data_IF_419363484093
#
_entry.id   IF_419363484093
#
_cell.length_a   1.000
_cell.length_b   1.000
_cell.length_c   1.000
_cell.angle_alpha   90.00
_cell.angle_beta   90.00
_cell.angle_gamma   90.00
#
_symmetry.space_group_name_H-M   'P 1'
#
loop_
_entity.id
_entity.type
_entity.pdbx_description
1 polymer ?
2 non-polymer ?
3 non-polymer ?
4 non-polymer ?
5 non-polymer ?
6 water ?
#
# COMPACT_ATOMS: atom_id res chain seq x y z
N UNK A 4 29.42 11.13 5.48
CA UNK A 4 28.96 11.61 6.83
C UNK A 4 27.49 11.23 7.09
N UNK A 5 26.99 11.54 8.29
CA UNK A 5 25.63 11.18 8.65
C UNK A 5 24.60 12.02 7.90
N UNK A 6 23.34 11.64 8.01
CA UNK A 6 22.26 12.31 7.29
C UNK A 6 21.00 12.30 8.13
N UNK A 7 20.26 13.39 8.06
CA UNK A 7 18.91 13.43 8.61
C UNK A 7 18.03 14.16 7.63
N UNK A 8 16.72 13.89 7.69
CA UNK A 8 15.78 14.51 6.79
C UNK A 8 14.80 15.40 7.54
N UNK A 9 14.28 16.40 6.83
CA UNK A 9 13.14 17.16 7.27
C UNK A 9 12.02 16.97 6.25
N UNK A 10 10.81 16.69 6.73
CA UNK A 10 9.67 16.50 5.85
C UNK A 10 8.59 17.50 6.20
N UNK A 11 8.19 18.32 5.22
CA UNK A 11 7.15 19.32 5.38
C UNK A 11 5.78 18.72 5.13
N UNK A 12 4.92 18.80 6.13
CA UNK A 12 3.68 18.05 6.13
C UNK A 12 2.56 18.74 6.92
N UNK A 13 2.63 20.06 7.00
CA UNK A 13 1.73 20.85 7.85
C UNK A 13 0.49 21.37 7.11
N UNK A 14 0.42 21.17 5.81
CA UNK A 14 -0.61 21.78 5.00
C UNK A 14 -2.01 21.23 5.20
N UNK A 15 -2.99 22.11 5.07
CA UNK A 15 -4.39 21.76 5.24
C UNK A 15 -4.97 21.01 4.03
N UNK A 16 -4.44 21.28 2.84
CA UNK A 16 -4.91 20.63 1.63
C UNK A 16 -6.35 20.97 1.32
N UNK A 17 -6.65 22.26 1.30
CA UNK A 17 -8.01 22.76 1.12
C UNK A 17 -8.67 22.22 -0.14
N UNK A 18 -7.92 22.13 -1.24
CA UNK A 18 -8.50 21.73 -2.52
C UNK A 18 -8.74 20.21 -2.64
N UNK A 19 -8.44 19.48 -1.58
CA UNK A 19 -8.85 18.08 -1.46
C UNK A 19 -10.29 18.00 -0.96
N UNK A 20 -10.78 19.08 -0.37
CA UNK A 20 -12.12 19.13 0.23
C UNK A 20 -12.40 17.92 1.14
N UNK A 21 -11.52 17.76 2.12
CA UNK A 21 -11.49 16.60 3.00
C UNK A 21 -11.31 17.03 4.45
N UNK A 22 -11.77 16.19 5.38
CA UNK A 22 -11.50 16.38 6.80
C UNK A 22 -10.09 15.93 7.16
N UNK A 23 -9.40 15.25 6.25
CA UNK A 23 -8.01 14.88 6.47
C UNK A 23 -7.08 16.03 6.07
N UNK A 24 -5.93 16.10 6.73
CA UNK A 24 -4.88 17.02 6.29
C UNK A 24 -4.25 16.53 4.98
N UNK A 25 -3.57 17.42 4.27
CA UNK A 25 -3.10 17.17 2.91
C UNK A 25 -2.31 15.87 2.70
N UNK A 26 -1.35 15.59 3.57
CA UNK A 26 -0.38 14.51 3.33
C UNK A 26 -0.84 13.12 3.76
N UNK A 27 -2.04 13.02 4.34
CA UNK A 27 -2.56 11.72 4.80
C UNK A 27 -3.30 10.96 3.70
N UNK A 28 -3.68 11.65 2.63
CA UNK A 28 -4.32 10.98 1.51
C UNK A 28 -3.38 9.93 0.93
N UNK A 29 -3.93 8.78 0.55
CA UNK A 29 -3.12 7.62 0.21
C UNK A 29 -2.72 7.52 -1.24
N UNK A 30 -1.55 6.93 -1.45
CA UNK A 30 -1.09 6.46 -2.74
C UNK A 30 -0.74 5.00 -2.55
N UNK A 31 -1.32 4.13 -3.37
CA UNK A 31 -1.09 2.71 -3.27
C UNK A 31 -1.31 2.21 -1.84
N UNK A 32 -2.42 2.66 -1.23
CA UNK A 32 -2.81 2.22 0.10
C UNK A 32 -2.04 2.81 1.28
N UNK A 33 -1.06 3.68 1.02
CA UNK A 33 -0.23 4.26 2.07
C UNK A 33 -0.26 5.79 1.99
N UNK A 34 -0.41 6.48 3.12
CA UNK A 34 -0.35 7.94 3.13
C UNK A 34 0.84 8.50 2.35
N UNK A 35 0.63 9.59 1.63
CA UNK A 35 1.69 10.21 0.86
C UNK A 35 2.93 10.41 1.73
N UNK A 36 2.74 10.95 2.93
CA UNK A 36 3.87 11.23 3.81
C UNK A 36 4.61 9.97 4.25
N UNK A 37 3.89 8.86 4.35
CA UNK A 37 4.52 7.58 4.70
C UNK A 37 5.49 7.12 3.61
N UNK A 38 5.19 7.40 2.35
CA UNK A 38 6.12 7.08 1.27
C UNK A 38 7.42 7.84 1.49
N UNK A 39 7.31 9.12 1.82
CA UNK A 39 8.47 9.99 1.94
C UNK A 39 9.29 9.60 3.16
N UNK A 40 8.60 9.29 4.27
CA UNK A 40 9.27 8.77 5.46
C UNK A 40 10.07 7.50 5.15
N UNK A 41 9.46 6.56 4.44
CA UNK A 41 10.11 5.28 4.11
C UNK A 41 11.34 5.55 3.25
N UNK A 42 11.20 6.45 2.28
CA UNK A 42 12.31 6.76 1.40
C UNK A 42 13.46 7.38 2.17
N UNK A 43 13.12 8.25 3.13
CA UNK A 43 14.12 8.90 3.96
C UNK A 43 14.86 7.84 4.78
N UNK A 44 14.11 6.89 5.32
CA UNK A 44 14.68 5.84 6.14
C UNK A 44 15.66 4.98 5.34
N UNK A 45 15.26 4.53 4.14
CA UNK A 45 16.14 3.66 3.36
C UNK A 45 17.32 4.42 2.74
N UNK A 46 17.26 5.75 2.77
CA UNK A 46 18.34 6.62 2.34
C UNK A 46 19.46 6.61 3.39
N UNK A 47 19.10 6.22 4.62
CA UNK A 47 20.04 6.11 5.71
C UNK A 47 19.86 7.18 6.79
N UNK A 48 18.70 7.84 6.80
CA UNK A 48 18.47 8.97 7.70
C UNK A 48 18.46 8.55 9.16
N UNK A 49 19.27 9.24 9.96
CA UNK A 49 19.35 8.99 11.39
C UNK A 49 18.14 9.58 12.12
N UNK A 50 17.80 10.82 11.79
CA UNK A 50 16.58 11.46 12.30
C UNK A 50 15.69 11.86 11.13
N UNK A 51 14.38 11.81 11.35
CA UNK A 51 13.42 12.35 10.40
C UNK A 51 12.54 13.32 11.15
N UNK A 52 12.69 14.61 10.84
CA UNK A 52 11.91 15.66 11.48
C UNK A 52 10.65 15.94 10.68
N UNK A 53 9.51 15.63 11.28
CA UNK A 53 8.23 15.77 10.60
C UNK A 53 7.57 17.08 11.01
N UNK A 54 7.55 18.04 10.09
CA UNK A 54 6.88 19.31 10.36
C UNK A 54 5.40 19.13 10.09
N UNK A 55 4.60 19.17 11.14
CA UNK A 55 3.15 19.01 10.98
C UNK A 55 2.42 20.14 11.67
N UNK A 56 1.12 20.26 11.38
CA UNK A 56 0.31 21.35 11.90
C UNK A 56 -1.17 21.06 11.80
N UNK A 57 -1.77 21.33 10.64
CA UNK A 57 -3.19 21.03 10.41
C UNK A 57 -3.47 19.53 10.50
N UNK A 58 -4.68 19.22 10.97
CA UNK A 58 -5.06 17.84 11.24
C UNK A 58 -4.10 17.14 12.17
N UNK A 59 -3.59 17.87 13.16
CA UNK A 59 -2.59 17.36 14.08
C UNK A 59 -2.92 16.04 14.74
N UNK A 60 -4.13 15.91 15.28
CA UNK A 60 -4.54 14.69 15.97
C UNK A 60 -4.59 13.51 15.00
N UNK A 61 -5.08 13.76 13.79
CA UNK A 61 -5.17 12.74 12.76
C UNK A 61 -3.79 12.30 12.31
N UNK A 62 -2.86 13.25 12.16
CA UNK A 62 -1.48 12.88 11.85
C UNK A 62 -0.95 11.91 12.90
N UNK A 63 -1.21 12.20 14.18
CA UNK A 63 -0.69 11.39 15.28
C UNK A 63 -1.30 9.99 15.36
N UNK A 64 -2.60 9.88 15.13
CA UNK A 64 -3.27 8.59 15.19
C UNK A 64 -2.88 7.72 13.97
N UNK A 65 -2.88 8.33 12.78
CA UNK A 65 -2.57 7.61 11.56
C UNK A 65 -1.09 7.24 11.40
N UNK A 66 -0.20 7.96 12.07
CA UNK A 66 1.24 7.73 11.92
C UNK A 66 1.91 7.47 13.27
N UNK A 67 1.14 6.94 14.22
CA UNK A 67 1.60 6.75 15.60
C UNK A 67 2.90 5.96 15.72
N UNK A 68 3.10 4.98 14.84
CA UNK A 68 4.27 4.12 14.93
C UNK A 68 5.49 4.55 14.10
N UNK A 69 5.43 5.70 13.44
CA UNK A 69 6.56 6.15 12.62
C UNK A 69 7.68 6.70 13.48
N UNK A 70 8.90 6.29 13.16
CA UNK A 70 10.11 6.76 13.86
C UNK A 70 10.47 8.16 13.36
N UNK A 71 9.77 9.16 13.87
CA UNK A 71 10.00 10.55 13.50
C UNK A 71 9.97 11.45 14.72
N UNK A 72 10.60 12.60 14.57
CA UNK A 72 10.50 13.67 15.54
C UNK A 72 9.31 14.54 15.16
N UNK A 73 8.38 14.68 16.09
CA UNK A 73 7.15 15.44 15.84
C UNK A 73 7.35 16.92 16.12
N UNK A 74 7.48 17.70 15.05
CA UNK A 74 7.75 19.12 15.16
C UNK A 74 6.52 19.92 14.74
N UNK A 75 5.75 20.35 15.73
CA UNK A 75 4.49 21.04 15.50
C UNK A 75 4.71 22.51 15.17
N UNK A 76 4.33 22.91 13.96
CA UNK A 76 4.43 24.28 13.48
C UNK A 76 3.07 24.97 13.70
N UNK A 77 3.03 25.95 14.61
CA UNK A 77 1.77 26.60 14.96
C UNK A 77 1.24 27.52 13.85
N UNK A 78 2.16 28.16 13.12
CA UNK A 78 1.76 28.99 11.97
C UNK A 78 2.56 28.66 10.72
N UNK A 79 1.87 28.65 9.58
CA UNK A 79 2.50 28.39 8.30
C UNK A 79 3.00 29.71 7.69
N UNK A 80 4.23 30.07 8.02
CA UNK A 80 4.80 31.34 7.59
C UNK A 80 5.80 31.15 6.46
N UNK A 81 5.85 29.95 5.89
CA UNK A 81 6.69 29.67 4.74
C UNK A 81 7.62 28.47 4.92
N UNK A 82 8.14 27.97 3.82
CA UNK A 82 8.96 26.77 3.88
C UNK A 82 10.24 26.94 4.70
N UNK A 83 10.82 28.14 4.72
CA UNK A 83 12.03 28.40 5.52
C UNK A 83 11.70 28.40 7.00
N UNK A 84 10.55 28.95 7.35
CA UNK A 84 10.07 28.94 8.73
C UNK A 84 9.82 27.49 9.17
N UNK A 85 9.26 26.70 8.28
CA UNK A 85 8.95 25.31 8.58
C UNK A 85 10.22 24.54 8.91
N UNK A 86 11.22 24.60 8.04
CA UNK A 86 12.48 23.88 8.27
C UNK A 86 13.22 24.40 9.50
N UNK A 87 13.12 25.69 9.79
CA UNK A 87 13.78 26.28 10.97
C UNK A 87 13.21 25.75 12.28
N UNK A 88 11.98 25.26 12.26
CA UNK A 88 11.40 24.62 13.44
C UNK A 88 12.23 23.41 13.89
N UNK A 89 12.81 22.70 12.93
CA UNK A 89 13.59 21.52 13.23
C UNK A 89 15.08 21.82 13.40
N UNK A 90 15.49 23.02 13.01
CA UNK A 90 16.91 23.38 12.98
C UNK A 90 17.67 23.22 14.32
N UNK A 91 17.05 23.52 15.45
CA UNK A 91 17.71 23.31 16.74
C UNK A 91 18.20 21.86 16.94
N UNK A 92 17.66 20.92 16.16
CA UNK A 92 18.01 19.51 16.30
C UNK A 92 19.01 19.03 15.25
N UNK A 93 19.37 19.89 14.30
CA UNK A 93 20.37 19.52 13.29
C UNK A 93 21.73 19.43 13.94
N UNK A 94 22.45 18.34 13.69
CA UNK A 94 23.86 18.23 14.07
C UNK A 94 24.66 19.06 13.06
N UNK A 95 25.65 19.79 13.55
CA UNK A 95 26.42 20.68 12.70
C UNK A 95 27.04 19.95 11.50
N UNK A 96 27.59 18.76 11.74
CA UNK A 96 28.31 18.05 10.68
C UNK A 96 27.58 16.86 10.08
N UNK A 97 26.25 16.91 10.11
CA UNK A 97 25.44 15.95 9.38
C UNK A 97 24.82 16.65 8.18
N UNK A 98 24.58 15.89 7.10
CA UNK A 98 23.85 16.42 5.97
C UNK A 98 22.37 16.40 6.31
N UNK A 99 21.64 17.36 5.75
CA UNK A 99 20.20 17.49 5.97
C UNK A 99 19.52 17.55 4.60
N UNK A 100 18.54 16.69 4.38
CA UNK A 100 17.77 16.71 3.14
C UNK A 100 16.34 17.18 3.43
N UNK A 101 15.85 18.12 2.64
CA UNK A 101 14.49 18.65 2.81
C UNK A 101 13.55 18.06 1.77
N UNK A 102 12.47 17.44 2.25
CA UNK A 102 11.50 16.78 1.40
C UNK A 102 10.08 17.25 1.70
N UNK A 103 9.17 17.01 0.77
CA UNK A 103 7.78 17.46 0.92
C UNK A 103 6.83 16.29 1.03
N UNK A 104 5.98 16.34 2.05
CA UNK A 104 5.07 15.25 2.38
C UNK A 104 4.03 14.99 1.31
N UNK A 105 3.80 15.98 0.44
CA UNK A 105 2.84 15.87 -0.64
C UNK A 105 3.51 15.65 -2.00
N UNK A 106 4.77 15.22 -1.99
CA UNK A 106 5.46 14.80 -3.19
C UNK A 106 6.09 13.45 -2.93
N UNK A 107 5.27 12.40 -2.99
CA UNK A 107 5.64 11.08 -2.50
C UNK A 107 6.45 10.20 -3.45
N UNK A 108 6.58 10.56 -4.72
CA UNK A 108 7.24 9.70 -5.70
C UNK A 108 8.77 9.84 -5.78
N UNK A 109 9.33 10.79 -5.02
CA UNK A 109 10.78 11.00 -5.01
C UNK A 109 11.54 9.73 -4.61
N UNK A 110 12.52 9.33 -5.41
CA UNK A 110 13.23 8.07 -5.18
C UNK A 110 14.53 8.23 -4.38
N UNK A 111 14.88 7.15 -3.70
CA UNK A 111 16.14 7.01 -2.98
C UNK A 111 17.33 7.22 -3.90
N UNK A 112 17.23 6.73 -5.13
CA UNK A 112 18.32 6.82 -6.10
C UNK A 112 18.63 8.27 -6.48
N UNK A 113 17.58 9.02 -6.82
CA UNK A 113 17.74 10.43 -7.15
C UNK A 113 18.33 11.20 -5.99
N UNK A 114 17.91 10.86 -4.78
CA UNK A 114 18.33 11.57 -3.59
C UNK A 114 19.76 11.22 -3.18
N UNK A 115 20.21 10.02 -3.52
CA UNK A 115 21.60 9.61 -3.29
C UNK A 115 22.53 10.44 -4.17
N UNK A 116 22.15 10.61 -5.44
CA UNK A 116 22.87 11.47 -6.38
C UNK A 116 22.94 12.92 -5.89
N UNK A 117 21.85 13.40 -5.31
CA UNK A 117 21.78 14.76 -4.78
C UNK A 117 22.77 14.93 -3.64
N UNK A 118 22.73 14.00 -2.68
CA UNK A 118 23.64 14.04 -1.55
C UNK A 118 25.10 13.97 -1.98
N UNK A 119 25.37 13.14 -2.99
CA UNK A 119 26.74 12.90 -3.47
C UNK A 119 27.31 14.11 -4.19
N UNK A 120 26.44 14.91 -4.80
CA UNK A 120 26.88 16.10 -5.54
C UNK A 120 27.05 17.34 -4.66
N UNK A 121 26.63 17.26 -3.39
CA UNK A 121 26.73 18.41 -2.49
C UNK A 121 28.19 18.73 -2.16
N UNK A 122 28.64 19.92 -2.53
CA UNK A 122 30.00 20.35 -2.21
C UNK A 122 30.10 20.76 -0.74
N UNK A 123 31.30 20.70 -0.18
CA UNK A 123 31.48 21.04 1.23
C UNK A 123 31.12 22.50 1.49
N UNK A 124 30.40 22.72 2.60
CA UNK A 124 29.87 24.03 2.96
C UNK A 124 28.87 24.60 1.97
N UNK A 125 28.44 23.77 1.01
CA UNK A 125 27.53 24.23 -0.03
C UNK A 125 26.15 23.59 -0.01
N UNK A 126 25.47 23.63 -1.15
CA UNK A 126 24.14 23.07 -1.31
C UNK A 126 24.06 22.27 -2.60
N UNK A 127 23.41 21.10 -2.54
CA UNK A 127 22.95 20.44 -3.77
C UNK A 127 21.45 20.68 -3.91
N UNK A 128 21.06 21.22 -5.06
CA UNK A 128 19.69 21.58 -5.31
C UNK A 128 19.12 20.69 -6.43
N UNK A 129 17.98 20.07 -6.15
CA UNK A 129 17.34 19.21 -7.14
C UNK A 129 16.50 20.07 -8.07
N UNK A 130 16.79 19.97 -9.36
CA UNK A 130 16.05 20.68 -10.39
C UNK A 130 15.33 19.71 -11.32
N UNK A 131 14.50 20.26 -12.21
CA UNK A 131 13.76 19.46 -13.16
C UNK A 131 13.50 20.29 -14.41
N UNK A 132 13.61 19.66 -15.57
CA UNK A 132 13.30 20.32 -16.84
C UNK A 132 11.84 20.13 -17.20
N UNK A 133 11.15 21.25 -17.43
CA UNK A 133 9.76 21.23 -17.85
C UNK A 133 9.66 21.74 -19.27
N UNK A 134 8.65 21.30 -20.00
CA UNK A 134 8.44 21.77 -21.36
C UNK A 134 7.78 23.14 -21.34
N UNK A 135 6.83 23.32 -20.42
CA UNK A 135 6.26 24.62 -20.12
C UNK A 135 6.58 25.03 -18.68
N UNK A 136 7.68 25.75 -18.49
CA UNK A 136 8.16 26.12 -17.16
C UNK A 136 7.53 27.39 -16.58
N UNK A 137 6.42 27.83 -17.16
CA UNK A 137 5.75 29.06 -16.72
C UNK A 137 5.30 28.98 -15.26
N UNK A 138 5.57 30.04 -14.51
CA UNK A 138 5.22 30.12 -13.10
C UNK A 138 6.30 29.65 -12.14
N UNK A 139 7.32 28.96 -12.67
CA UNK A 139 8.34 28.31 -11.85
C UNK A 139 9.68 29.06 -11.91
N UNK A 140 10.47 28.99 -10.86
CA UNK A 140 11.73 29.69 -10.78
C UNK A 140 12.82 29.06 -11.63
N UNK A 141 13.46 29.86 -12.48
CA UNK A 141 14.42 29.33 -13.45
C UNK A 141 15.81 29.21 -12.83
N UNK A 142 16.49 28.13 -13.19
CA UNK A 142 17.85 27.89 -12.73
C UNK A 142 18.84 28.63 -13.64
N UNK A 143 19.63 29.51 -13.04
CA UNK A 143 20.66 30.23 -13.77
C UNK A 143 22.01 29.61 -13.45
N UNK A 144 22.66 29.05 -14.46
CA UNK A 144 23.95 28.41 -14.30
C UNK A 144 25.06 29.34 -14.78
N UNK A 145 25.93 29.74 -13.87
CA UNK A 145 27.17 30.42 -14.24
C UNK A 145 28.27 29.37 -14.07
N UNK A 146 28.77 28.90 -15.22
CA UNK A 146 29.67 27.74 -15.28
C UNK A 146 28.91 26.45 -14.91
N UNK A 147 29.35 25.75 -13.87
CA UNK A 147 28.68 24.54 -13.44
C UNK A 147 27.75 24.75 -12.27
N UNK A 148 27.74 25.97 -11.71
CA UNK A 148 27.01 26.26 -10.48
C UNK A 148 25.77 27.12 -10.64
N UNK A 149 24.88 27.05 -9.65
CA UNK A 149 23.65 27.84 -9.62
C UNK A 149 23.90 29.14 -8.88
N UNK A 150 23.66 30.26 -9.57
CA UNK A 150 23.91 31.57 -8.99
C UNK A 150 22.61 32.31 -8.67
N UNK A 151 21.50 31.86 -9.23
CA UNK A 151 20.22 32.49 -8.93
C UNK A 151 19.05 31.61 -9.33
N UNK A 152 17.94 31.79 -8.63
CA UNK A 152 16.67 31.22 -9.02
C UNK A 152 15.76 32.40 -9.32
N UNK A 153 15.52 32.64 -10.60
CA UNK A 153 14.78 33.81 -11.05
C UNK A 153 13.31 33.45 -11.23
N UNK A 154 12.44 34.10 -10.47
CA UNK A 154 11.02 33.80 -10.53
C UNK A 154 10.39 34.31 -11.84
N UNK A 155 9.23 33.76 -12.18
CA UNK A 155 8.52 34.09 -13.41
C UNK A 155 8.47 35.59 -13.68
N UNK A 156 8.00 36.36 -12.69
CA UNK A 156 7.77 37.80 -12.87
C UNK A 156 9.03 38.66 -12.99
N UNK A 157 10.18 38.11 -12.61
CA UNK A 157 11.44 38.85 -12.67
C UNK A 157 12.27 38.54 -13.91
N UNK A 158 12.01 37.41 -14.54
CA UNK A 158 12.85 36.92 -15.64
C UNK A 158 12.73 37.77 -16.89
N UNK A 159 13.84 37.91 -17.62
CA UNK A 159 13.84 38.60 -18.89
C UNK A 159 13.41 37.64 -20.01
N UNK A 160 13.41 38.10 -21.25
CA UNK A 160 12.90 37.32 -22.38
C UNK A 160 13.61 35.98 -22.57
N UNK A 161 14.95 35.99 -22.53
CA UNK A 161 15.72 34.77 -22.74
C UNK A 161 15.73 33.83 -21.53
N UNK A 162 15.53 34.37 -20.33
CA UNK A 162 15.48 33.58 -19.10
C UNK A 162 14.16 32.80 -19.04
N UNK A 163 13.13 33.34 -19.67
CA UNK A 163 11.83 32.68 -19.75
C UNK A 163 11.93 31.38 -20.57
N UNK A 164 12.87 31.32 -21.49
CA UNK A 164 13.06 30.12 -22.32
C UNK A 164 13.85 29.01 -21.62
N UNK A 165 14.47 29.32 -20.49
CA UNK A 165 15.10 28.28 -19.66
C UNK A 165 14.05 27.28 -19.20
N UNK A 166 14.34 26.00 -19.39
CA UNK A 166 13.41 24.92 -19.03
C UNK A 166 13.71 24.36 -17.64
N UNK A 167 14.95 24.53 -17.19
CA UNK A 167 15.35 24.01 -15.89
C UNK A 167 14.76 24.87 -14.78
N UNK A 168 14.24 24.18 -13.76
CA UNK A 168 13.36 24.79 -12.79
C UNK A 168 13.67 24.24 -11.39
N UNK A 169 13.34 25.03 -10.37
CA UNK A 169 13.60 24.68 -8.97
C UNK A 169 12.49 23.79 -8.40
N UNK A 170 12.86 22.70 -7.74
CA UNK A 170 11.87 21.82 -7.10
C UNK A 170 11.68 22.12 -5.63
N UNK A 171 12.63 22.82 -5.03
CA UNK A 171 12.59 23.08 -3.60
C UNK A 171 13.23 22.01 -2.74
N UNK A 172 13.61 20.87 -3.30
CA UNK A 172 14.31 19.88 -2.49
C UNK A 172 15.81 20.10 -2.59
N UNK A 173 16.48 20.01 -1.44
CA UNK A 173 17.88 20.36 -1.36
C UNK A 173 18.57 19.68 -0.19
N UNK A 174 19.90 19.71 -0.24
CA UNK A 174 20.74 19.12 0.78
C UNK A 174 21.84 20.10 1.16
N UNK A 175 22.03 20.30 2.46
CA UNK A 175 23.17 21.04 2.96
C UNK A 175 23.50 20.51 4.34
N UNK A 176 24.66 20.90 4.87
CA UNK A 176 25.05 20.47 6.21
C UNK A 176 24.25 21.25 7.25
N UNK A 177 24.16 20.71 8.46
CA UNK A 177 23.32 21.28 9.51
C UNK A 177 23.72 22.68 9.95
N UNK A 178 25.01 22.95 10.06
CA UNK A 178 25.50 24.27 10.49
C UNK A 178 25.12 25.33 9.48
N UNK A 179 25.31 25.02 8.20
CA UNK A 179 24.93 25.92 7.13
C UNK A 179 23.46 26.26 7.20
N UNK A 180 22.62 25.23 7.44
CA UNK A 180 21.18 25.42 7.52
C UNK A 180 20.81 26.36 8.66
N UNK A 181 21.39 26.15 9.84
CA UNK A 181 21.14 27.01 10.99
C UNK A 181 21.51 28.46 10.71
N UNK A 182 22.64 28.65 10.05
CA UNK A 182 23.18 29.98 9.76
C UNK A 182 22.33 30.70 8.71
N UNK A 183 21.99 29.99 7.64
CA UNK A 183 21.29 30.64 6.54
C UNK A 183 19.82 30.83 6.84
N UNK A 184 19.21 29.88 7.54
CA UNK A 184 17.77 30.00 7.84
C UNK A 184 17.51 31.25 8.67
N UNK A 185 18.40 31.57 9.60
CA UNK A 185 18.25 32.75 10.45
C UNK A 185 18.34 34.06 9.66
N UNK A 186 18.84 33.97 8.43
CA UNK A 186 18.99 35.15 7.59
C UNK A 186 17.90 35.32 6.52
N UNK A 187 16.94 34.41 6.42
CA UNK A 187 15.94 34.59 5.39
C UNK A 187 14.85 35.54 5.90
N UNK A 188 14.42 36.43 5.02
CA UNK A 188 13.41 37.41 5.35
C UNK A 188 12.12 37.07 4.65
N UNK A 189 11.14 37.96 4.82
CA UNK A 189 9.84 37.77 4.19
C UNK A 189 9.41 38.99 3.39
N UNK A 190 10.39 39.76 2.89
CA UNK A 190 10.09 40.92 2.06
C UNK A 190 9.78 40.52 0.63
N UNK A 191 8.54 40.08 0.41
CA UNK A 191 8.08 39.70 -0.92
C UNK A 191 6.55 39.78 -0.98
N UNK A 192 5.97 39.57 -2.16
CA UNK A 192 4.55 39.79 -2.35
C UNK A 192 3.67 38.96 -1.39
N UNK A 193 4.16 37.77 -1.05
CA UNK A 193 3.39 36.82 -0.25
C UNK A 193 3.64 36.97 1.25
N UNK A 194 4.65 37.76 1.61
CA UNK A 194 5.00 37.98 3.01
C UNK A 194 5.48 36.72 3.70
N UNK A 195 6.15 35.84 2.96
CA UNK A 195 6.54 34.54 3.49
C UNK A 195 8.05 34.33 3.50
N UNK A 196 8.51 33.45 4.39
CA UNK A 196 9.91 33.06 4.46
C UNK A 196 10.17 31.84 3.57
N UNK A 197 10.77 32.07 2.40
CA UNK A 197 10.99 31.02 1.42
C UNK A 197 12.34 30.34 1.58
N UNK A 198 12.32 29.01 1.58
CA UNK A 198 13.53 28.20 1.60
C UNK A 198 14.37 28.46 0.35
N UNK A 199 13.70 28.85 -0.74
CA UNK A 199 14.35 29.24 -1.99
C UNK A 199 15.52 30.19 -1.79
N UNK A 200 15.35 31.14 -0.87
CA UNK A 200 16.33 32.19 -0.63
C UNK A 200 17.68 31.67 -0.11
N UNK A 201 17.74 30.41 0.30
CA UNK A 201 18.99 29.82 0.73
C UNK A 201 20.05 29.84 -0.36
N UNK A 202 19.61 29.80 -1.62
CA UNK A 202 20.53 29.76 -2.75
C UNK A 202 21.25 31.09 -2.91
N UNK A 203 20.50 32.19 -2.79
CA UNK A 203 21.08 33.52 -2.80
C UNK A 203 22.02 33.68 -1.62
N UNK A 204 21.59 33.23 -0.44
CA UNK A 204 22.37 33.39 0.78
C UNK A 204 23.68 32.62 0.72
N UNK A 205 23.65 31.44 0.11
CA UNK A 205 24.86 30.65 -0.06
C UNK A 205 25.84 31.35 -0.99
N UNK A 206 25.32 31.92 -2.06
CA UNK A 206 26.15 32.65 -3.03
C UNK A 206 26.76 33.91 -2.42
N UNK A 207 26.01 34.56 -1.53
CA UNK A 207 26.52 35.70 -0.75
C UNK A 207 27.72 35.28 0.12
N UNK A 208 27.68 34.05 0.63
CA UNK A 208 28.73 33.52 1.49
C UNK A 208 29.90 32.94 0.70
N UNK A 209 29.85 33.07 -0.63
CA UNK A 209 30.83 32.42 -1.51
C UNK A 209 30.83 30.90 -1.36
N UNK A 210 29.64 30.33 -1.20
CA UNK A 210 29.51 28.89 -1.13
C UNK A 210 28.86 28.39 -2.41
N UNK A 211 29.21 27.16 -2.78
CA UNK A 211 28.80 26.60 -4.05
C UNK A 211 27.40 25.98 -3.94
N UNK A 212 26.57 26.17 -4.96
CA UNK A 212 25.37 25.35 -5.10
C UNK A 212 25.38 24.65 -6.46
N UNK A 213 25.31 23.33 -6.41
CA UNK A 213 25.38 22.47 -7.57
C UNK A 213 24.00 21.93 -7.86
N UNK A 214 23.59 21.96 -9.14
CA UNK A 214 22.30 21.42 -9.55
C UNK A 214 22.40 19.95 -9.94
N UNK A 215 21.39 19.19 -9.53
CA UNK A 215 21.24 17.80 -9.93
C UNK A 215 19.85 17.66 -10.56
N UNK A 216 19.81 17.30 -11.83
CA UNK A 216 18.54 17.16 -12.54
C UNK A 216 17.87 15.85 -12.14
N UNK A 217 16.55 15.89 -11.98
CA UNK A 217 15.76 14.69 -11.74
C UNK A 217 15.54 13.99 -13.08
N UNK A 218 15.63 12.67 -13.08
CA UNK A 218 15.47 11.90 -14.32
C UNK A 218 14.01 11.91 -14.77
N UNK A 219 13.12 11.63 -13.83
CA UNK A 219 11.68 11.61 -14.10
C UNK A 219 11.00 12.85 -13.51
N UNK A 220 10.26 13.59 -14.34
CA UNK A 220 9.50 14.75 -13.88
C UNK A 220 8.51 14.39 -12.78
N UNK A 221 7.89 13.22 -12.92
CA UNK A 221 6.85 12.77 -11.99
C UNK A 221 7.38 12.53 -10.59
N UNK A 222 8.68 12.26 -10.49
CA UNK A 222 9.35 12.05 -9.21
C UNK A 222 9.13 13.20 -8.24
N UNK A 223 9.21 14.43 -8.76
CA UNK A 223 9.15 15.63 -7.94
C UNK A 223 7.77 16.27 -7.94
N UNK A 224 6.81 15.60 -8.55
CA UNK A 224 5.44 16.12 -8.65
C UNK A 224 4.70 16.04 -7.32
N UNK A 225 4.08 17.14 -6.91
CA UNK A 225 3.25 17.17 -5.73
C UNK A 225 1.78 17.01 -6.08
N UNK A 226 0.93 16.86 -5.06
CA UNK A 226 -0.51 16.79 -5.29
C UNK A 226 -1.22 17.79 -4.40
N UNK A 227 -1.89 18.75 -5.05
CA UNK A 227 -2.67 19.77 -4.37
C UNK A 227 -4.16 19.49 -4.39
N UNK A 228 -4.56 18.52 -5.21
CA UNK A 228 -5.95 18.08 -5.26
C UNK A 228 -6.01 16.60 -5.65
N UNK A 229 -7.20 16.03 -5.66
CA UNK A 229 -7.35 14.60 -5.90
C UNK A 229 -7.16 14.21 -7.37
N UNK A 230 -7.36 15.15 -8.29
CA UNK A 230 -7.05 14.88 -9.69
C UNK A 230 -5.54 14.65 -9.87
N UNK A 231 -4.73 15.50 -9.25
CA UNK A 231 -3.29 15.38 -9.34
C UNK A 231 -2.83 14.11 -8.63
N UNK A 232 -3.50 13.80 -7.54
CA UNK A 232 -3.16 12.62 -6.77
C UNK A 232 -3.44 11.33 -7.57
N UNK A 233 -4.55 11.33 -8.31
CA UNK A 233 -4.88 10.18 -9.16
C UNK A 233 -3.83 9.98 -10.25
N UNK A 234 -3.26 11.07 -10.77
CA UNK A 234 -2.19 10.95 -11.76
C UNK A 234 -0.94 10.34 -11.13
N UNK A 235 -0.60 10.77 -9.92
CA UNK A 235 0.53 10.16 -9.20
C UNK A 235 0.27 8.67 -8.99
N UNK A 236 -0.95 8.34 -8.62
CA UNK A 236 -1.36 6.95 -8.39
C UNK A 236 -1.11 6.10 -9.63
N UNK A 237 -1.53 6.59 -10.79
CA UNK A 237 -1.44 5.81 -12.02
C UNK A 237 0.01 5.63 -12.44
N UNK A 238 0.81 6.70 -12.31
CA UNK A 238 2.24 6.61 -12.62
C UNK A 238 2.94 5.61 -11.70
N UNK A 239 2.61 5.63 -10.40
CA UNK A 239 3.19 4.70 -9.43
C UNK A 239 2.82 3.25 -9.75
N UNK A 240 1.54 2.99 -10.02
CA UNK A 240 1.09 1.63 -10.32
C UNK A 240 1.71 1.10 -11.60
N UNK A 241 1.75 1.92 -12.64
CA UNK A 241 2.39 1.51 -13.90
C UNK A 241 3.87 1.21 -13.71
N UNK A 242 4.55 1.99 -12.88
CA UNK A 242 5.96 1.73 -12.60
C UNK A 242 6.14 0.43 -11.79
N UNK A 243 5.21 0.13 -10.88
CA UNK A 243 5.28 -1.10 -10.09
C UNK A 243 5.05 -2.32 -10.98
N UNK A 244 4.06 -2.22 -11.87
CA UNK A 244 3.75 -3.29 -12.79
C UNK A 244 4.90 -3.52 -13.78
N UNK A 245 5.54 -2.45 -14.23
CA UNK A 245 6.68 -2.56 -15.14
C UNK A 245 7.86 -3.28 -14.49
N UNK A 246 8.11 -3.01 -13.21
CA UNK A 246 9.18 -3.69 -12.50
C UNK A 246 8.90 -5.17 -12.37
N UNK A 247 7.65 -5.53 -12.11
CA UNK A 247 7.27 -6.93 -11.96
C UNK A 247 7.35 -7.67 -13.30
N UNK A 248 6.88 -7.05 -14.37
CA UNK A 248 6.99 -7.63 -15.70
C UNK A 248 8.46 -7.88 -16.05
N UNK A 249 9.33 -6.94 -15.71
CA UNK A 249 10.75 -7.12 -15.98
C UNK A 249 11.36 -8.20 -15.08
N UNK A 250 10.73 -8.50 -13.94
CA UNK A 250 11.17 -9.62 -13.09
C UNK A 250 10.56 -10.97 -13.50
N UNK A 251 9.70 -10.97 -14.51
CA UNK A 251 9.17 -12.22 -15.04
C UNK A 251 7.73 -12.56 -14.64
N UNK A 252 7.04 -11.61 -14.01
CA UNK A 252 5.62 -11.81 -13.73
C UNK A 252 4.83 -11.43 -14.96
N UNK A 253 3.98 -12.32 -15.45
CA UNK A 253 3.11 -12.00 -16.58
C UNK A 253 1.87 -11.26 -16.09
N UNK A 254 1.84 -9.96 -16.34
CA UNK A 254 0.67 -9.15 -16.08
C UNK A 254 0.03 -8.82 -17.41
N UNK A 255 -1.16 -9.35 -17.64
CA UNK A 255 -1.82 -9.28 -18.94
C UNK A 255 -2.00 -7.84 -19.39
N UNK A 256 -2.38 -6.96 -18.45
CA UNK A 256 -2.51 -5.53 -18.72
C UNK A 256 -2.02 -4.75 -17.49
N UNK A 257 -0.84 -4.15 -17.60
CA UNK A 257 -0.29 -3.39 -16.48
C UNK A 257 -1.11 -2.16 -16.12
N UNK A 258 -1.95 -1.66 -17.03
CA UNK A 258 -2.84 -0.53 -16.73
C UNK A 258 -4.07 -0.99 -15.93
N UNK A 259 -4.25 -2.29 -15.81
CA UNK A 259 -5.35 -2.84 -15.03
C UNK A 259 -4.83 -3.78 -13.97
N UNK A 260 -3.91 -3.26 -13.17
CA UNK A 260 -3.29 -4.00 -12.09
C UNK A 260 -2.97 -3.01 -10.99
N UNK A 261 -3.24 -3.39 -9.75
CA UNK A 261 -2.96 -2.54 -8.60
C UNK A 261 -2.24 -3.30 -7.50
N UNK A 262 -1.10 -2.77 -7.09
CA UNK A 262 -0.35 -3.29 -5.95
C UNK A 262 -0.32 -2.25 -4.85
N UNK A 263 -0.82 -2.64 -3.68
CA UNK A 263 -0.99 -1.74 -2.54
C UNK A 263 -0.30 -2.37 -1.35
N UNK A 264 1.01 -2.49 -1.44
CA UNK A 264 1.81 -3.19 -0.44
C UNK A 264 3.03 -3.81 -1.09
N UNK A 265 3.34 -5.04 -0.72
CA UNK A 265 4.49 -5.73 -1.30
C UNK A 265 4.07 -7.07 -1.88
N UNK A 266 4.72 -7.44 -2.98
CA UNK A 266 4.46 -8.69 -3.64
C UNK A 266 5.77 -9.45 -3.79
N UNK A 267 5.82 -10.65 -3.22
CA UNK A 267 6.92 -11.56 -3.46
C UNK A 267 6.41 -12.67 -4.39
N UNK A 268 7.23 -13.04 -5.38
CA UNK A 268 6.77 -13.96 -6.43
C UNK A 268 7.85 -14.96 -6.86
N UNK A 269 7.43 -16.13 -7.30
CA UNK A 269 8.31 -17.06 -7.97
C UNK A 269 8.31 -16.79 -9.46
N UNK A 270 8.62 -17.82 -10.24
CA UNK A 270 8.66 -17.71 -11.70
C UNK A 270 7.37 -18.18 -12.33
N UNK A 271 7.11 -17.69 -13.53
CA UNK A 271 5.95 -18.11 -14.33
C UNK A 271 4.60 -17.82 -13.66
N UNK A 272 4.54 -16.76 -12.87
CA UNK A 272 3.30 -16.29 -12.29
C UNK A 272 2.50 -15.50 -13.35
N UNK A 273 1.21 -15.78 -13.42
CA UNK A 273 0.31 -15.13 -14.37
C UNK A 273 -0.79 -14.41 -13.62
N UNK A 274 -0.96 -13.13 -13.91
CA UNK A 274 -1.97 -12.31 -13.26
C UNK A 274 -2.84 -11.64 -14.30
N UNK A 275 -4.10 -12.04 -14.35
CA UNK A 275 -5.02 -11.55 -15.34
C UNK A 275 -5.47 -10.12 -14.98
N UNK A 276 -6.33 -9.59 -15.82
CA UNK A 276 -6.75 -8.21 -15.80
C UNK A 276 -7.63 -7.89 -14.56
N UNK A 277 -7.45 -6.69 -14.00
CA UNK A 277 -8.22 -6.19 -12.85
C UNK A 277 -8.01 -6.99 -11.58
N UNK A 278 -6.76 -7.21 -11.21
CA UNK A 278 -6.44 -7.85 -9.96
C UNK A 278 -5.92 -6.76 -9.02
N UNK A 279 -6.22 -6.90 -7.74
CA UNK A 279 -5.74 -6.01 -6.71
C UNK A 279 -4.99 -6.81 -5.65
N UNK A 280 -3.79 -6.37 -5.35
CA UNK A 280 -2.91 -7.03 -4.40
C UNK A 280 -2.64 -6.04 -3.28
N UNK A 281 -2.98 -6.43 -2.04
CA UNK A 281 -2.90 -5.52 -0.88
C UNK A 281 -2.15 -6.17 0.28
N UNK A 282 -1.56 -5.32 1.12
CA UNK A 282 -0.73 -5.80 2.22
C UNK A 282 0.48 -6.56 1.75
N UNK A 283 0.86 -7.59 2.49
CA UNK A 283 1.99 -8.44 2.12
C UNK A 283 1.50 -9.73 1.47
N UNK A 284 1.83 -9.90 0.20
CA UNK A 284 1.38 -11.07 -0.54
C UNK A 284 2.58 -11.83 -1.09
N UNK A 285 2.54 -13.14 -0.94
CA UNK A 285 3.59 -14.00 -1.44
C UNK A 285 2.97 -15.04 -2.38
N UNK A 286 3.47 -15.11 -3.61
CA UNK A 286 3.02 -16.09 -4.59
C UNK A 286 4.18 -17.00 -5.00
N UNK A 287 3.96 -18.32 -4.98
CA UNK A 287 4.98 -19.26 -5.41
C UNK A 287 5.05 -19.38 -6.93
N UNK A 288 5.83 -20.34 -7.41
CA UNK A 288 5.97 -20.60 -8.84
C UNK A 288 4.66 -21.02 -9.50
N UNK A 289 4.46 -20.52 -10.71
CA UNK A 289 3.33 -20.81 -11.59
C UNK A 289 1.94 -20.68 -10.96
N UNK A 290 1.80 -19.73 -10.05
CA UNK A 290 0.50 -19.34 -9.55
C UNK A 290 -0.22 -18.58 -10.68
N UNK A 291 -1.47 -18.94 -10.94
CA UNK A 291 -2.30 -18.21 -11.89
C UNK A 291 -3.46 -17.53 -11.17
N UNK A 292 -3.63 -16.24 -11.44
CA UNK A 292 -4.69 -15.46 -10.83
C UNK A 292 -5.63 -14.93 -11.93
N UNK A 293 -6.88 -15.35 -11.85
CA UNK A 293 -7.91 -14.98 -12.81
C UNK A 293 -8.39 -13.56 -12.60
N UNK A 294 -9.20 -13.08 -13.53
CA UNK A 294 -9.62 -11.68 -13.56
C UNK A 294 -10.47 -11.34 -12.33
N UNK A 295 -10.31 -10.12 -11.83
CA UNK A 295 -11.16 -9.60 -10.76
C UNK A 295 -10.83 -10.04 -9.34
N UNK A 296 -9.73 -10.73 -9.17
CA UNK A 296 -9.41 -11.24 -7.84
C UNK A 296 -8.86 -10.15 -6.95
N UNK A 297 -9.11 -10.29 -5.65
CA UNK A 297 -8.57 -9.40 -4.65
C UNK A 297 -7.83 -10.25 -3.60
N UNK A 298 -6.53 -9.99 -3.44
CA UNK A 298 -5.70 -10.73 -2.51
C UNK A 298 -5.11 -9.76 -1.51
N UNK A 299 -5.46 -9.92 -0.23
CA UNK A 299 -4.92 -9.10 0.83
C UNK A 299 -4.28 -9.97 1.90
N UNK A 300 -2.97 -9.79 2.13
CA UNK A 300 -2.24 -10.49 3.18
C UNK A 300 -2.41 -12.00 3.09
N UNK A 301 -1.94 -12.59 1.99
CA UNK A 301 -2.06 -14.00 1.77
C UNK A 301 -0.74 -14.61 1.33
N UNK A 302 -0.59 -15.91 1.58
CA UNK A 302 0.52 -16.69 1.06
C UNK A 302 -0.09 -17.77 0.17
N UNK A 303 0.35 -17.82 -1.08
CA UNK A 303 -0.18 -18.78 -2.05
C UNK A 303 0.97 -19.68 -2.51
N UNK A 304 0.81 -20.98 -2.36
CA UNK A 304 1.88 -21.91 -2.71
C UNK A 304 2.02 -22.16 -4.21
N UNK A 305 3.08 -22.88 -4.57
CA UNK A 305 3.32 -23.24 -5.95
C UNK A 305 2.09 -23.86 -6.62
N UNK A 306 1.91 -23.57 -7.90
CA UNK A 306 0.95 -24.28 -8.76
C UNK A 306 -0.53 -24.14 -8.40
N UNK A 307 -0.91 -23.11 -7.66
CA UNK A 307 -2.32 -22.93 -7.40
C UNK A 307 -2.93 -22.02 -8.45
N UNK A 308 -4.16 -22.34 -8.83
CA UNK A 308 -4.94 -21.47 -9.70
C UNK A 308 -6.06 -20.88 -8.88
N UNK A 309 -6.17 -19.56 -8.94
CA UNK A 309 -7.27 -18.82 -8.36
C UNK A 309 -8.11 -18.32 -9.54
N UNK A 310 -9.33 -18.82 -9.64
CA UNK A 310 -10.21 -18.49 -10.76
C UNK A 310 -10.92 -17.16 -10.48
N UNK A 311 -11.52 -16.57 -11.52
CA UNK A 311 -12.09 -15.22 -11.44
C UNK A 311 -13.01 -14.88 -10.26
N UNK A 312 -12.92 -13.62 -9.86
CA UNK A 312 -13.77 -13.04 -8.84
C UNK A 312 -13.70 -13.80 -7.53
N UNK A 313 -12.47 -14.08 -7.10
CA UNK A 313 -12.21 -14.59 -5.76
C UNK A 313 -11.60 -13.48 -4.89
N UNK A 314 -12.06 -13.41 -3.65
CA UNK A 314 -11.59 -12.44 -2.67
C UNK A 314 -10.97 -13.20 -1.50
N UNK A 315 -9.72 -12.91 -1.20
CA UNK A 315 -8.96 -13.64 -0.19
C UNK A 315 -8.27 -12.66 0.74
N UNK A 316 -8.40 -12.88 2.04
CA UNK A 316 -7.74 -12.04 3.03
C UNK A 316 -7.19 -12.85 4.20
N UNK A 317 -5.93 -12.57 4.56
CA UNK A 317 -5.32 -13.14 5.76
C UNK A 317 -5.43 -14.66 5.74
N UNK A 318 -4.99 -15.25 4.65
CA UNK A 318 -5.21 -16.66 4.42
C UNK A 318 -3.96 -17.27 3.83
N UNK A 319 -3.86 -18.60 3.99
CA UNK A 319 -2.77 -19.37 3.41
C UNK A 319 -3.37 -20.47 2.54
N UNK A 320 -2.76 -20.69 1.37
CA UNK A 320 -3.19 -21.70 0.42
C UNK A 320 -1.99 -22.54 -0.02
N UNK A 321 -2.06 -23.83 0.23
CA UNK A 321 -0.97 -24.73 -0.10
C UNK A 321 -0.93 -25.09 -1.57
N UNK A 322 0.14 -25.78 -1.96
CA UNK A 322 0.43 -26.02 -3.36
C UNK A 322 -0.59 -26.91 -4.07
N UNK A 323 -0.79 -26.61 -5.34
CA UNK A 323 -1.69 -27.33 -6.22
C UNK A 323 -3.18 -27.21 -5.84
N UNK A 324 -3.49 -26.30 -4.92
CA UNK A 324 -4.88 -26.00 -4.60
C UNK A 324 -5.54 -25.27 -5.76
N UNK A 325 -6.86 -25.41 -5.84
CA UNK A 325 -7.68 -24.71 -6.84
C UNK A 325 -8.79 -23.94 -6.12
N UNK A 326 -8.82 -22.62 -6.31
CA UNK A 326 -9.77 -21.73 -5.66
C UNK A 326 -10.57 -21.01 -6.71
N UNK A 327 -11.87 -20.82 -6.46
CA UNK A 327 -12.72 -20.02 -7.33
C UNK A 327 -13.47 -20.81 -8.40
N UNK A 328 -14.21 -20.11 -9.26
CA UNK A 328 -14.44 -18.67 -9.16
C UNK A 328 -15.47 -18.34 -8.08
N UNK A 329 -15.59 -17.05 -7.75
CA UNK A 329 -16.55 -16.58 -6.76
C UNK A 329 -16.34 -17.21 -5.39
N UNK A 330 -15.09 -17.37 -4.97
CA UNK A 330 -14.78 -17.89 -3.64
C UNK A 330 -14.38 -16.75 -2.71
N UNK A 331 -14.72 -16.91 -1.44
CA UNK A 331 -14.35 -15.95 -0.41
C UNK A 331 -13.59 -16.62 0.73
N UNK A 332 -12.34 -16.20 0.92
CA UNK A 332 -11.54 -16.63 2.05
C UNK A 332 -11.40 -15.44 3.00
N UNK A 333 -11.97 -15.59 4.18
CA UNK A 333 -11.90 -14.57 5.22
C UNK A 333 -10.73 -14.88 6.16
N UNK A 334 -10.36 -13.93 7.03
CA UNK A 334 -9.18 -14.09 7.88
C UNK A 334 -9.11 -15.44 8.60
N UNK A 335 -7.91 -16.02 8.62
CA UNK A 335 -7.69 -17.30 9.28
C UNK A 335 -8.04 -18.52 8.43
N UNK A 336 -8.32 -18.33 7.14
CA UNK A 336 -8.56 -19.48 6.27
C UNK A 336 -7.21 -20.09 5.92
N UNK A 337 -7.04 -21.36 6.25
CA UNK A 337 -5.81 -22.08 5.96
C UNK A 337 -6.17 -23.33 5.17
N UNK A 338 -5.80 -23.33 3.89
CA UNK A 338 -6.12 -24.42 2.99
C UNK A 338 -4.84 -25.17 2.70
N UNK A 339 -4.85 -26.48 2.95
CA UNK A 339 -3.68 -27.31 2.68
C UNK A 339 -3.49 -27.54 1.19
N UNK A 340 -2.47 -28.34 0.86
CA UNK A 340 -2.17 -28.70 -0.51
C UNK A 340 -3.32 -29.46 -1.18
N UNK A 341 -3.49 -29.23 -2.47
CA UNK A 341 -4.40 -30.01 -3.30
C UNK A 341 -5.87 -29.93 -2.84
N UNK A 342 -6.23 -28.85 -2.17
CA UNK A 342 -7.61 -28.60 -1.82
C UNK A 342 -8.36 -27.92 -2.97
N UNK A 343 -9.67 -27.96 -2.89
CA UNK A 343 -10.57 -27.38 -3.88
C UNK A 343 -11.64 -26.54 -3.19
N UNK A 344 -11.71 -25.25 -3.52
CA UNK A 344 -12.77 -24.38 -3.04
C UNK A 344 -13.47 -23.76 -4.24
N UNK A 345 -14.78 -23.89 -4.29
CA UNK A 345 -15.57 -23.56 -5.47
C UNK A 345 -16.47 -22.33 -5.32
N UNK A 346 -17.41 -22.20 -6.25
CA UNK A 346 -18.18 -20.96 -6.35
C UNK A 346 -19.21 -20.79 -5.25
N UNK A 347 -19.33 -19.55 -4.80
CA UNK A 347 -20.26 -19.16 -3.74
C UNK A 347 -19.98 -19.92 -2.47
N UNK A 348 -18.69 -20.02 -2.16
CA UNK A 348 -18.24 -20.65 -0.93
C UNK A 348 -17.49 -19.63 -0.09
N UNK A 349 -17.79 -19.65 1.20
CA UNK A 349 -17.16 -18.74 2.15
C UNK A 349 -16.47 -19.56 3.24
N UNK A 350 -15.18 -19.31 3.47
CA UNK A 350 -14.44 -19.99 4.50
C UNK A 350 -13.82 -18.96 5.44
N UNK A 351 -14.18 -19.06 6.72
CA UNK A 351 -13.70 -18.13 7.73
C UNK A 351 -13.03 -18.84 8.89
N UNK A 352 -11.84 -18.39 9.25
CA UNK A 352 -11.09 -18.93 10.38
C UNK A 352 -11.24 -20.45 10.54
N UNK A 353 -10.81 -21.18 9.52
CA UNK A 353 -10.91 -22.62 9.49
C UNK A 353 -9.71 -23.22 8.79
N UNK A 354 -9.34 -24.44 9.18
CA UNK A 354 -8.28 -25.18 8.50
C UNK A 354 -8.96 -26.27 7.70
N UNK A 355 -8.46 -26.51 6.48
CA UNK A 355 -9.00 -27.50 5.58
C UNK A 355 -7.83 -28.35 5.08
N UNK A 356 -7.90 -29.65 5.35
CA UNK A 356 -6.78 -30.54 5.12
C UNK A 356 -6.64 -31.02 3.69
N UNK A 357 -5.51 -31.67 3.44
CA UNK A 357 -5.05 -32.01 2.08
C UNK A 357 -6.10 -32.80 1.29
N UNK A 358 -6.35 -32.40 0.06
CA UNK A 358 -7.25 -33.13 -0.83
C UNK A 358 -8.73 -32.87 -0.63
N UNK A 359 -9.09 -32.17 0.44
CA UNK A 359 -10.48 -31.92 0.77
C UNK A 359 -11.11 -30.95 -0.23
N UNK A 360 -12.42 -31.11 -0.47
CA UNK A 360 -13.10 -30.23 -1.39
C UNK A 360 -14.37 -29.62 -0.80
N UNK A 361 -14.55 -28.33 -1.07
CA UNK A 361 -15.72 -27.54 -0.69
C UNK A 361 -16.13 -26.73 -1.92
N UNK A 362 -16.98 -27.30 -2.76
CA UNK A 362 -17.15 -26.78 -4.13
C UNK A 362 -18.40 -25.95 -4.46
N UNK A 363 -19.39 -25.87 -3.56
CA UNK A 363 -20.55 -25.01 -3.83
C UNK A 363 -21.40 -24.56 -2.65
N UNK A 364 -21.70 -23.27 -2.62
CA UNK A 364 -22.84 -22.75 -1.88
C UNK A 364 -22.77 -23.12 -0.39
N UNK A 365 -21.61 -22.85 0.20
CA UNK A 365 -21.29 -23.37 1.52
C UNK A 365 -20.62 -22.31 2.40
N UNK A 366 -20.95 -22.33 3.68
CA UNK A 366 -20.25 -21.53 4.68
C UNK A 366 -19.58 -22.46 5.67
N UNK A 367 -18.27 -22.35 5.80
CA UNK A 367 -17.50 -23.04 6.84
C UNK A 367 -16.76 -22.01 7.70
N UNK A 368 -17.06 -22.01 8.99
CA UNK A 368 -16.47 -21.05 9.91
C UNK A 368 -16.03 -21.70 11.20
N UNK A 369 -14.93 -21.21 11.77
CA UNK A 369 -14.40 -21.74 13.02
C UNK A 369 -14.35 -23.25 13.05
N UNK A 370 -13.79 -23.83 12.00
CA UNK A 370 -13.77 -25.25 11.85
C UNK A 370 -12.38 -25.78 11.54
N UNK A 371 -12.14 -27.03 11.93
CA UNK A 371 -11.00 -27.78 11.45
C UNK A 371 -11.57 -28.91 10.59
N UNK A 372 -11.13 -29.00 9.35
CA UNK A 372 -11.53 -30.06 8.46
C UNK A 372 -10.29 -30.82 8.05
N UNK A 373 -10.35 -32.14 8.15
CA UNK A 373 -9.19 -32.98 7.91
C UNK A 373 -8.93 -33.18 6.42
N UNK A 374 -8.21 -34.25 6.10
CA UNK A 374 -7.77 -34.54 4.74
C UNK A 374 -8.76 -35.45 4.00
N UNK A 375 -8.85 -35.23 2.69
CA UNK A 375 -9.71 -36.02 1.80
C UNK A 375 -11.18 -36.06 2.20
N UNK A 376 -11.68 -34.94 2.68
CA UNK A 376 -13.09 -34.82 2.98
C UNK A 376 -13.83 -34.32 1.77
N UNK A 377 -15.13 -34.59 1.75
CA UNK A 377 -16.01 -34.10 0.72
C UNK A 377 -17.14 -33.32 1.39
N UNK A 378 -17.05 -32.00 1.36
CA UNK A 378 -18.07 -31.14 1.95
C UNK A 378 -19.08 -30.74 0.87
N UNK A 379 -20.30 -31.23 1.02
CA UNK A 379 -21.30 -31.08 -0.01
C UNK A 379 -21.85 -29.68 -0.16
N UNK A 380 -22.50 -29.46 -1.29
CA UNK A 380 -23.15 -28.21 -1.58
C UNK A 380 -24.15 -27.87 -0.49
N UNK A 381 -24.24 -26.59 -0.13
CA UNK A 381 -25.28 -26.15 0.79
C UNK A 381 -25.00 -26.45 2.24
N UNK A 382 -23.77 -26.88 2.55
CA UNK A 382 -23.39 -27.15 3.93
C UNK A 382 -23.12 -25.86 4.68
N UNK A 383 -23.56 -25.82 5.93
CA UNK A 383 -23.40 -24.64 6.77
C UNK A 383 -22.97 -25.05 8.18
N UNK A 384 -21.90 -24.48 8.68
CA UNK A 384 -21.57 -24.54 10.10
C UNK A 384 -22.24 -23.37 10.78
N UNK A 385 -23.01 -23.64 11.84
CA UNK A 385 -23.70 -22.60 12.57
C UNK A 385 -23.60 -22.80 14.08
N UNK A 386 -24.13 -21.83 14.81
CA UNK A 386 -24.12 -21.84 16.26
C UNK A 386 -25.54 -21.78 16.80
N UNK A 387 -25.69 -22.09 18.09
CA UNK A 387 -26.95 -21.83 18.79
C UNK A 387 -27.02 -20.33 19.03
N UNK A 388 -28.25 -19.85 19.27
CA UNK A 388 -28.50 -18.50 19.70
C UNK A 388 -28.03 -18.39 21.15
N UNK A 389 -26.83 -17.86 21.34
CA UNK A 389 -26.25 -17.86 22.67
C UNK A 389 -25.25 -16.75 22.79
N UNK A 390 -24.06 -17.07 23.28
CA UNK A 390 -22.98 -16.09 23.35
C UNK A 390 -21.94 -16.35 22.26
N UNK A 391 -20.74 -16.78 22.65
CA UNK A 391 -19.63 -16.87 21.72
C UNK A 391 -19.84 -17.93 20.63
N UNK A 392 -18.86 -18.01 19.72
CA UNK A 392 -18.94 -18.81 18.50
C UNK A 392 -18.05 -20.06 18.58
N UNK A 393 -18.67 -21.23 18.64
CA UNK A 393 -17.95 -22.44 18.94
C UNK A 393 -17.45 -23.20 17.68
N UNK A 394 -16.61 -24.21 17.91
CA UNK A 394 -15.86 -24.85 16.84
C UNK A 394 -16.50 -26.14 16.33
N UNK A 395 -16.36 -26.37 15.03
CA UNK A 395 -16.72 -27.64 14.41
C UNK A 395 -15.42 -28.36 14.03
N UNK A 396 -15.28 -29.61 14.48
CA UNK A 396 -14.13 -30.44 14.16
C UNK A 396 -14.55 -31.63 13.29
N UNK A 397 -13.97 -31.73 12.11
CA UNK A 397 -14.25 -32.82 11.18
C UNK A 397 -12.92 -33.53 10.90
N UNK A 398 -12.90 -34.85 11.09
CA UNK A 398 -11.69 -35.63 10.91
C UNK A 398 -11.36 -35.87 9.44
N UNK A 399 -10.59 -36.91 9.19
CA UNK A 399 -10.17 -37.30 7.84
C UNK A 399 -11.21 -38.20 7.17
N UNK A 400 -11.26 -38.15 5.85
CA UNK A 400 -12.08 -39.03 5.02
C UNK A 400 -13.57 -38.99 5.38
N UNK A 401 -14.06 -37.82 5.74
CA UNK A 401 -15.47 -37.65 6.05
C UNK A 401 -16.26 -37.16 4.83
N UNK A 402 -17.43 -37.76 4.63
CA UNK A 402 -18.39 -37.30 3.65
C UNK A 402 -19.51 -36.55 4.37
N UNK A 403 -19.73 -35.30 3.99
CA UNK A 403 -20.82 -34.50 4.53
C UNK A 403 -21.78 -34.20 3.40
N UNK A 404 -22.95 -34.82 3.46
CA UNK A 404 -23.93 -34.70 2.40
C UNK A 404 -24.49 -33.29 2.29
N UNK A 405 -24.97 -32.97 1.11
CA UNK A 405 -25.40 -31.63 0.77
C UNK A 405 -26.50 -31.11 1.71
N UNK A 406 -26.46 -29.80 1.97
CA UNK A 406 -27.46 -29.14 2.79
C UNK A 406 -27.46 -29.61 4.24
N UNK A 407 -26.32 -30.10 4.71
CA UNK A 407 -26.19 -30.48 6.10
C UNK A 407 -25.82 -29.26 6.95
N UNK A 408 -26.48 -29.14 8.09
CA UNK A 408 -26.17 -28.09 9.04
C UNK A 408 -25.35 -28.71 10.17
N UNK A 409 -24.14 -28.22 10.34
CA UNK A 409 -23.26 -28.66 11.40
C UNK A 409 -23.36 -27.64 12.52
N UNK A 410 -23.86 -28.08 13.69
CA UNK A 410 -24.16 -27.16 14.78
C UNK A 410 -23.09 -27.23 15.84
N UNK A 411 -22.19 -26.26 15.83
CA UNK A 411 -21.10 -26.18 16.80
C UNK A 411 -21.63 -25.95 18.21
N UNK A 412 -20.94 -26.45 19.23
CA UNK A 412 -19.73 -27.27 19.09
C UNK A 412 -20.05 -28.72 18.76
N UNK A 413 -19.31 -29.30 17.82
CA UNK A 413 -19.56 -30.68 17.43
C UNK A 413 -18.35 -31.26 16.73
N UNK A 414 -18.18 -32.58 16.88
CA UNK A 414 -17.05 -33.30 16.28
C UNK A 414 -17.56 -34.43 15.42
N UNK A 415 -16.95 -34.63 14.26
CA UNK A 415 -17.27 -35.72 13.37
C UNK A 415 -15.97 -36.48 13.15
N UNK A 416 -15.90 -37.73 13.60
CA UNK A 416 -14.65 -38.48 13.59
C UNK A 416 -14.31 -39.08 12.22
N UNK A 417 -13.09 -39.61 12.10
CA UNK A 417 -12.59 -40.14 10.83
C UNK A 417 -13.57 -41.10 10.17
N UNK A 418 -13.71 -40.98 8.84
CA UNK A 418 -14.45 -41.95 8.06
C UNK A 418 -15.96 -41.89 8.17
N UNK A 419 -16.49 -40.91 8.89
CA UNK A 419 -17.93 -40.80 9.06
C UNK A 419 -18.59 -40.39 7.74
N UNK A 420 -19.88 -40.69 7.63
CA UNK A 420 -20.68 -40.38 6.45
C UNK A 420 -21.99 -39.74 6.90
N UNK A 421 -22.27 -38.56 6.39
CA UNK A 421 -23.51 -37.87 6.74
C UNK A 421 -24.36 -37.66 5.49
N UNK A 422 -25.62 -38.10 5.56
CA UNK A 422 -26.54 -38.02 4.45
C UNK A 422 -27.00 -36.60 4.23
N UNK A 423 -27.58 -36.34 3.07
CA UNK A 423 -28.04 -35.01 2.70
C UNK A 423 -29.23 -34.57 3.57
N UNK A 424 -29.33 -33.27 3.82
CA UNK A 424 -30.47 -32.70 4.52
C UNK A 424 -30.48 -32.97 6.00
N UNK A 425 -29.30 -33.23 6.56
CA UNK A 425 -29.15 -33.65 7.94
C UNK A 425 -28.83 -32.46 8.84
N UNK A 426 -29.26 -32.52 10.10
CA UNK A 426 -28.92 -31.54 11.12
C UNK A 426 -28.07 -32.23 12.20
N UNK A 427 -26.80 -31.88 12.29
CA UNK A 427 -25.85 -32.54 13.19
C UNK A 427 -25.59 -31.71 14.45
N UNK A 428 -26.08 -32.19 15.59
CA UNK A 428 -25.88 -31.52 16.88
C UNK A 428 -25.08 -32.37 17.86
N UNK A 429 -25.02 -33.67 17.61
CA UNK A 429 -24.30 -34.62 18.47
C UNK A 429 -23.07 -35.13 17.76
N UNK A 430 -22.04 -35.45 18.53
CA UNK A 430 -20.79 -35.98 17.99
C UNK A 430 -21.04 -37.23 17.16
N UNK A 431 -20.36 -37.33 16.03
CA UNK A 431 -20.47 -38.48 15.16
C UNK A 431 -19.19 -39.30 15.30
N UNK A 432 -19.35 -40.60 15.53
CA UNK A 432 -18.24 -41.48 15.79
C UNK A 432 -17.55 -41.98 14.54
N UNK A 433 -16.42 -42.66 14.74
CA UNK A 433 -15.61 -43.13 13.64
C UNK A 433 -16.39 -44.15 12.83
N UNK A 434 -16.36 -43.99 11.51
CA UNK A 434 -17.11 -44.86 10.60
C UNK A 434 -18.60 -44.92 10.90
N UNK A 435 -19.14 -43.83 11.44
CA UNK A 435 -20.58 -43.76 11.67
C UNK A 435 -21.30 -43.12 10.47
N UNK A 436 -22.41 -43.76 10.07
CA UNK A 436 -23.29 -43.29 9.00
C UNK A 436 -24.53 -42.66 9.64
N UNK A 437 -24.80 -41.41 9.30
CA UNK A 437 -25.98 -40.71 9.81
C UNK A 437 -26.85 -40.25 8.67
N UNK A 438 -28.07 -40.75 8.59
CA UNK A 438 -29.00 -40.32 7.55
C UNK A 438 -30.30 -39.89 8.18
N UNK A 439 -30.98 -38.96 7.52
CA UNK A 439 -32.21 -38.40 8.05
C UNK A 439 -33.38 -39.26 7.61
N UNK A 440 -34.26 -39.56 8.55
CA UNK A 440 -35.52 -40.22 8.24
C UNK A 440 -36.54 -39.15 7.95
N UNK A 441 -36.84 -38.93 6.68
CA UNK A 441 -37.87 -37.96 6.31
C UNK A 441 -39.23 -38.64 6.31
N UNK A 442 -40.25 -37.88 6.66
CA UNK A 442 -41.62 -38.29 6.49
C UNK A 442 -42.17 -37.41 5.39
N UNK A 443 -42.76 -38.03 4.38
CA UNK A 443 -43.32 -37.30 3.25
C UNK A 443 -44.77 -37.68 3.00
N UNK A 444 -45.55 -36.72 2.51
CA UNK A 444 -46.92 -36.97 2.10
C UNK A 444 -46.98 -36.91 0.58
N UNK A 445 -47.52 -37.97 -0.01
CA UNK A 445 -47.63 -38.08 -1.46
C UNK A 445 -49.10 -38.01 -1.84
N UNK A 446 -49.48 -36.99 -2.59
CA UNK A 446 -50.84 -36.83 -3.06
C UNK A 446 -50.89 -36.98 -4.57
N UNK A 447 -51.58 -38.02 -5.04
CA UNK A 447 -51.67 -38.31 -6.46
C UNK A 447 -52.76 -37.47 -7.09
N UNK A 448 -52.62 -37.17 -8.37
CA UNK A 448 -53.65 -36.42 -9.09
C UNK A 448 -53.75 -34.96 -8.68
N UNK A 449 -52.64 -34.37 -8.26
CA UNK A 449 -52.59 -32.94 -7.98
C UNK A 449 -52.29 -32.17 -9.26
N UNK A 450 -53.29 -31.45 -9.76
CA UNK A 450 -53.13 -30.65 -10.98
C UNK A 450 -52.65 -29.27 -10.61
N UNK A 451 -51.51 -28.89 -11.17
CA UNK A 451 -50.94 -27.56 -11.00
C UNK A 451 -51.77 -26.53 -11.76
N UNK A 452 -51.84 -25.30 -11.24
CA UNK A 452 -52.42 -24.18 -11.99
C UNK A 452 -51.80 -24.03 -13.37
N UNK A 453 -52.26 -24.82 -14.33
CA UNK A 453 -51.63 -24.92 -15.65
C UNK A 453 -50.26 -24.21 -15.69
#
# INVERSE_FOLDING_TARGET
MTKKALSAVILAAGKGTRMYSDLPKVLHTIAGKPMVKHVIDTAHQLGSENIHLIYGHGGDLMRTHLANEQVNWVLQTEQLGTAHAVQQAAPFFKDNENIVVLYGDAPLITKETLEKLIEAKPENGIALLTVNLDNPTGYGRIIRENGNVVAIVEQKDANAEQLNIKEVNTGVMVSDGASFKKWLARVGNNNAQGEYYLTDLIALANQDNCQVVAVQATDVMEVEGANNRLQLAALERYFQNKQASKLLLEGVMIYDPARFDLRGTLEHGKDVEIDVNVIIEGNVKLGDRVKIGTGCVLKNVVIGNDVEIKPYSVLEDSIVGEKAAIGPFSRLRPGAELAAETHVGNFVEIKKSTVGKGSKVNHLTYVGDSEIGSNCNIGAGVITCNYDGANKFKTIIGDDVFVGSDTQLVAPVKVANGATIGAGTTITRDVGENELVITRVAQRHIQGWQRPIKKK
#
